data_IF_934816911684
#
_entry.id   IF_934816911684
#
_cell.length_a   1.000
_cell.length_b   1.000
_cell.length_c   1.000
_cell.angle_alpha   90.00
_cell.angle_beta   90.00
_cell.angle_gamma   90.00
#
_symmetry.space_group_name_H-M   'P 1'
#
loop_
_entity.id
_entity.type
_entity.pdbx_description
1 polymer ?
#
# COMPACT_ATOMS: atom_id res chain seq x y z
N UNK A 1 -47.58 27.29 -44.15
CA UNK A 1 -46.21 27.36 -42.89
C UNK A 1 -46.73 28.02 -41.80
N UNK A 2 -46.27 26.87 -41.17
CA UNK A 2 -46.90 27.14 -39.48
C UNK A 2 -45.72 27.93 -39.05
N UNK A 3 -45.61 29.15 -38.36
CA UNK A 3 -44.87 29.85 -37.49
C UNK A 3 -44.39 29.25 -36.44
N UNK A 4 -42.63 28.43 -36.23
CA UNK A 4 -42.00 27.54 -34.90
C UNK A 4 -42.17 28.91 -34.04
N UNK A 5 -42.36 28.92 -32.71
CA UNK A 5 -42.00 29.68 -31.94
C UNK A 5 -41.23 28.93 -30.64
N UNK A 6 -40.11 29.72 -30.50
CA UNK A 6 -39.58 29.13 -29.12
C UNK A 6 -38.94 29.81 -28.42
N UNK A 7 -40.00 29.24 -26.69
CA UNK A 7 -39.25 30.30 -25.70
C UNK A 7 -38.06 29.51 -24.90
N UNK A 8 -37.47 30.43 -24.40
CA UNK A 8 -36.54 29.55 -23.24
C UNK A 8 -37.05 30.07 -22.29
N UNK A 9 -35.97 29.12 -20.71
CA UNK A 9 -36.20 29.29 -19.64
C UNK A 9 -35.11 28.82 -19.30
N UNK A 10 -34.22 30.05 -18.12
CA UNK A 10 -32.75 29.14 -17.45
C UNK A 10 -32.98 29.33 -16.13
N UNK A 11 -33.42 28.34 -15.77
CA UNK A 11 -33.62 27.60 -14.06
C UNK A 11 -32.10 28.04 -13.53
N UNK A 12 -31.83 28.21 -12.28
CA UNK A 12 -31.05 27.96 -11.59
C UNK A 12 -31.38 27.16 -10.43
N UNK A 13 -30.72 25.96 -10.63
CA UNK A 13 -31.24 25.01 -9.31
C UNK A 13 -30.19 25.09 -8.05
N UNK A 14 -31.22 25.42 -7.33
CA UNK A 14 -30.82 25.84 -5.65
C UNK A 14 -31.22 25.33 -4.54
N UNK A 15 -30.74 24.71 -3.61
CA UNK A 15 -31.13 24.11 -1.92
C UNK A 15 -32.38 24.10 -1.64
N UNK A 16 -33.39 25.63 -1.64
CA UNK A 16 -34.27 25.96 -1.49
C UNK A 16 -35.44 25.05 -2.03
N UNK A 17 -35.27 24.95 -3.58
CA UNK A 17 -36.42 23.87 -4.18
C UNK A 17 -36.73 22.87 -3.47
N UNK A 18 -35.78 22.37 -2.46
CA UNK A 18 -36.13 21.06 -2.03
C UNK A 18 -36.13 19.68 -2.95
N UNK A 19 -35.20 19.86 -3.86
CA UNK A 19 -35.36 19.05 -5.22
C UNK A 19 -34.74 17.14 -4.37
N UNK A 20 -35.32 15.99 -5.04
CA UNK A 20 -34.96 14.75 -4.58
C UNK A 20 -33.74 14.29 -5.72
N UNK A 21 -32.66 13.75 -5.32
CA UNK A 21 -31.95 13.32 -6.71
C UNK A 21 -32.64 12.20 -7.47
N UNK A 22 -32.64 12.28 -8.35
CA UNK A 22 -33.16 11.80 -9.65
C UNK A 22 -33.67 12.97 -10.57
N UNK A 23 -34.48 12.08 -11.49
CA UNK A 23 -35.46 12.95 -12.84
C UNK A 23 -35.62 14.02 -11.75
N UNK A 24 -35.47 15.13 -12.77
CA UNK A 24 -36.32 16.61 -12.36
C UNK A 24 -37.40 16.75 -13.02
N UNK A 25 -38.59 16.82 -12.53
CA UNK A 25 -39.68 16.87 -12.57
C UNK A 25 -39.93 18.37 -13.38
N UNK A 26 -40.76 18.70 -14.03
CA UNK A 26 -41.37 20.19 -14.45
C UNK A 26 -42.92 20.16 -15.36
N UNK A 27 -43.29 21.24 -14.93
CA UNK A 27 -44.37 21.57 -15.41
C UNK A 27 -44.77 22.71 -16.97
N UNK A 28 -45.22 22.70 -17.99
CA UNK A 28 -45.15 23.90 -18.30
C UNK A 28 -46.72 24.45 -18.55
N UNK A 29 -47.34 25.10 -18.07
CA UNK A 29 -48.68 25.30 -18.69
C UNK A 29 -49.11 27.11 -18.43
N UNK A 30 -50.25 27.52 -18.35
CA UNK A 30 -50.97 29.02 -18.54
C UNK A 30 -50.68 29.42 -20.14
N UNK A 31 -49.85 28.68 -21.20
CA UNK A 31 -49.73 29.63 -22.27
C UNK A 31 -51.17 29.42 -23.45
N UNK A 32 -51.24 30.08 -23.78
CA UNK A 32 -52.20 30.56 -24.91
C UNK A 32 -51.69 30.77 -26.83
N UNK A 33 -52.96 30.26 -27.55
CA UNK A 33 -52.34 31.42 -28.80
C UNK A 33 -52.61 33.08 -28.75
N UNK A 34 -52.21 33.39 -29.76
CA UNK A 34 -53.03 35.03 -29.88
C UNK A 34 -54.28 34.81 -30.30
N UNK A 35 -55.12 33.97 -30.54
CA UNK A 35 -57.13 34.20 -29.71
C UNK A 35 -57.53 33.60 -28.49
N UNK A 36 -56.66 33.30 -27.54
CA UNK A 36 -56.53 32.83 -26.31
C UNK A 36 -57.38 31.42 -26.23
N UNK A 37 -57.02 30.64 -27.02
CA UNK A 37 -57.57 28.91 -26.88
C UNK A 37 -55.81 28.78 -26.00
N UNK A 38 -56.19 28.15 -24.59
CA UNK A 38 -55.29 27.76 -24.35
C UNK A 38 -54.66 26.52 -24.15
N UNK A 39 -53.02 26.21 -23.82
CA UNK A 39 -52.56 25.09 -24.43
C UNK A 39 -52.64 23.75 -23.27
N UNK A 40 -52.46 22.78 -24.29
CA UNK A 40 -52.06 21.49 -22.71
C UNK A 40 -51.26 21.82 -21.63
N UNK A 41 -50.97 21.30 -20.52
CA UNK A 41 -49.98 21.27 -19.86
C UNK A 41 -48.94 19.75 -20.43
N UNK A 42 -47.62 21.08 -20.18
CA UNK A 42 -46.70 19.39 -20.26
C UNK A 42 -46.18 19.47 -19.48
N UNK A 43 -45.28 18.30 -19.62
CA UNK A 43 -44.67 17.63 -18.17
C UNK A 43 -43.45 17.67 -18.93
N UNK A 44 -42.38 16.04 -17.90
CA UNK A 44 -41.22 16.36 -18.37
C UNK A 44 -41.65 14.32 -18.94
N UNK A 45 -42.88 14.05 -18.80
CA UNK A 45 -42.74 13.00 -20.57
C UNK A 45 -43.57 13.43 -21.58
N UNK A 46 -43.38 14.83 -21.84
CA UNK A 46 -43.63 15.11 -23.51
C UNK A 46 -42.29 15.68 -23.81
N UNK A 47 -40.82 15.75 -23.05
CA UNK A 47 -39.65 16.26 -23.73
C UNK A 47 -39.49 15.09 -25.07
N UNK A 48 -38.71 15.38 -25.83
CA UNK A 48 -38.87 14.70 -27.15
C UNK A 48 -37.51 14.10 -27.13
N UNK A 49 -37.27 12.91 -27.02
CA UNK A 49 -36.44 11.75 -26.27
C UNK A 49 -35.24 11.36 -27.38
N UNK A 50 -35.26 12.33 -28.70
CA UNK A 50 -34.94 11.67 -30.02
C UNK A 50 -33.14 12.43 -29.85
N UNK A 51 -32.96 13.74 -28.80
CA UNK A 51 -32.28 13.96 -28.66
C UNK A 51 -31.23 14.26 -26.85
N UNK A 52 -32.40 14.21 -26.01
CA UNK A 52 -32.27 14.13 -24.79
C UNK A 52 -33.30 13.56 -23.39
N UNK A 53 -32.49 12.76 -23.04
CA UNK A 53 -33.42 11.46 -21.76
C UNK A 53 -33.79 12.70 -20.70
N UNK A 54 -33.68 13.77 -20.63
CA UNK A 54 -34.33 14.28 -19.38
C UNK A 54 -33.35 14.98 -18.72
N UNK A 55 -33.13 15.59 -17.30
CA UNK A 55 -32.02 16.09 -16.55
C UNK A 55 -32.05 16.20 -14.95
N UNK A 56 -31.54 14.52 -14.38
CA UNK A 56 -31.37 14.53 -13.37
C UNK A 56 -30.48 15.28 -12.58
N UNK A 57 -31.13 15.45 -11.22
CA UNK A 57 -30.63 16.10 -9.79
C UNK A 57 -29.43 14.98 -9.55
N UNK A 58 -28.41 15.13 -9.14
CA UNK A 58 -27.46 14.03 -8.38
C UNK A 58 -26.48 15.18 -7.49
N UNK A 59 -26.56 14.91 -6.71
CA UNK A 59 -26.07 15.84 -4.79
C UNK A 59 -25.09 14.87 -4.50
N UNK A 60 -25.49 13.40 -4.80
CA UNK A 60 -24.70 12.73 -3.91
C UNK A 60 -23.27 12.52 -4.04
N UNK A 61 -22.28 12.76 -3.42
CA UNK A 61 -21.02 12.20 -3.51
C UNK A 61 -20.23 11.12 -4.16
N UNK A 62 -19.47 11.00 -4.94
CA UNK A 62 -19.39 9.55 -5.20
C UNK A 62 -18.48 8.91 -3.98
N UNK A 63 -18.79 7.92 -3.59
CA UNK A 63 -18.68 7.24 -2.61
C UNK A 63 -18.98 7.18 -1.25
N UNK A 64 -20.18 7.44 -1.36
CA UNK A 64 -20.79 8.44 -0.08
C UNK A 64 -22.23 7.30 0.39
N UNK A 65 -22.79 6.24 -0.72
CA UNK A 65 -23.33 5.17 -0.05
C UNK A 65 -23.56 4.30 0.92
N UNK A 66 -24.05 4.42 1.94
CA UNK A 66 -23.41 3.24 3.07
C UNK A 66 -24.72 2.33 3.18
N UNK A 67 -25.00 2.08 1.43
CA UNK A 67 -25.98 0.73 1.36
C UNK A 67 -25.49 -0.34 1.40
N UNK A 68 -25.83 -1.84 2.15
CA UNK A 68 -24.91 -3.02 3.01
C UNK A 68 -24.87 -3.66 1.26
N UNK A 69 -25.03 -3.05 0.27
CA UNK A 69 -25.03 -4.15 -0.98
C UNK A 69 -24.10 -3.87 -1.90
N UNK A 70 -23.65 -2.34 -1.85
CA UNK A 70 -22.60 -1.55 -2.41
C UNK A 70 -20.99 -1.08 -2.29
N UNK A 71 -21.35 -1.60 -1.10
CA UNK A 71 -20.12 0.08 -0.06
C UNK A 71 -18.96 0.06 -0.86
N UNK A 72 -18.37 1.16 -1.36
CA UNK A 72 -16.97 1.73 -1.34
C UNK A 72 -15.95 1.31 -0.58
N UNK A 73 -14.83 1.09 -1.08
CA UNK A 73 -13.50 0.13 -0.24
C UNK A 73 -12.58 0.45 -0.82
N UNK A 74 -11.85 0.66 0.32
CA UNK A 74 -10.42 0.89 0.07
C UNK A 74 -9.59 -0.21 0.35
N UNK A 75 -9.01 -0.39 -0.45
CA UNK A 75 -7.59 -1.82 -0.01
C UNK A 75 -6.64 -1.29 0.12
N UNK A 76 -5.82 -1.14 0.88
CA UNK A 76 -4.31 -1.20 1.01
C UNK A 76 -3.30 -2.64 0.89
N UNK A 77 -2.33 -2.90 -0.08
CA UNK A 77 -1.87 -4.38 0.89
C UNK A 77 0.07 -4.20 0.27
N UNK A 78 0.53 -4.88 0.80
CA UNK A 78 1.94 -5.18 0.34
C UNK A 78 1.75 -6.90 -0.53
N UNK A 79 2.09 -5.85 -2.49
CA UNK A 79 2.00 -6.69 -3.15
C UNK A 79 3.29 -7.72 -3.09
N UNK A 80 4.07 -7.38 -3.01
CA UNK A 80 5.81 -8.44 -2.80
C UNK A 80 5.79 -9.39 -1.97
N UNK A 81 5.03 -9.47 -0.82
CA UNK A 81 4.58 -10.39 0.15
C UNK A 81 3.48 -11.32 0.59
N UNK A 82 3.22 -12.17 -0.34
CA UNK A 82 2.01 -12.96 -0.03
C UNK A 82 1.34 -13.08 1.27
N UNK A 83 2.20 -13.50 2.39
CA UNK A 83 1.93 -14.26 3.82
C UNK A 83 2.45 -13.33 4.31
N UNK A 84 2.97 -11.76 4.30
CA UNK A 84 2.72 -10.67 4.79
C UNK A 84 2.27 -9.09 4.06
N UNK A 85 1.14 -9.20 3.94
CA UNK A 85 0.35 -8.18 3.06
C UNK A 85 0.18 -6.84 4.28
N UNK A 86 0.32 -7.04 5.39
CA UNK A 86 -0.23 -5.30 6.26
C UNK A 86 1.54 -4.71 6.66
N UNK A 87 2.43 -5.11 6.21
CA UNK A 87 4.02 -4.59 6.44
C UNK A 87 4.58 -4.77 4.98
N UNK A 88 5.48 -3.64 5.01
CA UNK A 88 5.81 -3.50 3.68
C UNK A 88 7.54 -2.66 4.16
N UNK A 89 8.67 -2.58 2.87
CA UNK A 89 9.55 -2.32 3.32
C UNK A 89 10.15 -1.80 2.12
N UNK A 90 11.83 -1.04 2.27
CA UNK A 90 12.14 -0.53 1.29
C UNK A 90 12.21 -1.56 -0.31
N UNK A 91 11.91 -1.03 -1.79
CA UNK A 91 11.79 -1.97 -2.54
C UNK A 91 10.82 -2.96 -2.47
N UNK A 92 9.76 -2.80 -1.71
CA UNK A 92 8.62 -3.58 -2.57
C UNK A 92 7.83 -2.74 -2.72
N UNK A 93 6.74 -3.43 -3.18
CA UNK A 93 5.59 -2.71 -4.38
C UNK A 93 4.21 -3.10 -3.00
N UNK A 94 3.68 -1.35 -2.65
CA UNK A 94 2.18 -1.39 -2.38
C UNK A 94 1.26 -1.20 -3.54
N UNK A 95 0.29 -1.78 -3.12
CA UNK A 95 -1.00 -1.62 -3.90
C UNK A 95 -1.89 -0.60 -2.88
N UNK A 96 -2.85 -0.05 -3.75
CA UNK A 96 -3.77 1.06 -3.33
C UNK A 96 -5.14 0.50 -4.39
N UNK A 97 -5.82 -0.49 -3.82
CA UNK A 97 -7.47 -0.61 -4.83
C UNK A 97 -8.55 0.43 -4.15
N UNK A 98 -9.38 0.94 -4.83
CA UNK A 98 -10.20 1.52 -4.61
C UNK A 98 -11.43 1.07 -5.44
N UNK A 99 -12.64 0.77 -4.88
CA UNK A 99 -14.08 0.83 -5.56
C UNK A 99 -14.96 2.20 -5.33
N UNK A 100 -15.39 2.62 -6.39
CA UNK A 100 -15.83 3.64 -6.63
C UNK A 100 -17.72 3.16 -7.26
N UNK A 101 -18.71 3.16 -6.47
CA UNK A 101 -19.84 2.75 -6.78
C UNK A 101 -20.91 3.03 -8.09
N UNK A 102 -20.10 4.78 -8.88
CA UNK A 102 -20.76 4.85 -9.37
C UNK A 102 -20.11 6.14 -10.84
N UNK A 103 -20.22 6.45 -11.79
CA UNK A 103 -19.27 6.80 -13.04
C UNK A 103 -18.19 8.01 -12.96
N UNK A 104 -16.97 7.84 -12.90
CA UNK A 104 -15.89 8.93 -12.35
C UNK A 104 -16.12 9.95 -14.02
N UNK A 105 -15.85 11.02 -13.57
CA UNK A 105 -15.92 12.24 -14.60
C UNK A 105 -14.16 12.45 -14.83
N UNK A 106 -13.07 11.60 -13.99
CA UNK A 106 -11.79 11.68 -14.21
C UNK A 106 -11.36 10.59 -13.50
N UNK A 107 -10.17 10.51 -13.59
CA UNK A 107 -9.38 9.50 -12.80
C UNK A 107 -9.30 10.15 -11.81
N UNK A 108 -8.88 9.45 -10.54
CA UNK A 108 -8.57 9.48 -9.15
C UNK A 108 -6.96 10.09 -8.91
N UNK A 109 -6.81 10.51 -8.24
CA UNK A 109 -5.04 10.68 -7.76
C UNK A 109 -4.28 10.34 -6.77
N UNK A 110 -3.79 9.96 -6.38
CA UNK A 110 -3.25 9.07 -5.24
C UNK A 110 -1.79 9.71 -4.39
N UNK A 111 -2.06 10.27 -3.52
CA UNK A 111 -1.08 10.82 -2.69
C UNK A 111 -0.43 9.96 -1.98
N UNK A 112 0.78 8.94 -1.34
CA UNK A 112 1.83 8.43 -0.76
C UNK A 112 2.72 9.53 0.18
N UNK A 113 2.92 9.17 1.40
CA UNK A 113 3.72 9.75 2.52
C UNK A 113 3.25 11.39 2.70
N UNK A 114 2.15 11.85 2.02
CA UNK A 114 1.78 13.22 1.92
C UNK A 114 2.50 14.00 1.40
N UNK A 115 3.40 13.93 0.24
CA UNK A 115 4.33 14.12 -1.04
C UNK A 115 4.40 14.33 -2.22
N UNK A 116 3.86 12.32 -2.63
CA UNK A 116 4.24 11.85 -3.80
C UNK A 116 3.04 11.25 -4.27
N UNK A 117 2.64 12.55 -5.54
CA UNK A 117 1.32 12.58 -6.28
C UNK A 117 1.68 11.37 -7.31
N UNK A 118 0.56 9.89 -6.90
CA UNK A 118 0.68 8.62 -8.20
C UNK A 118 -0.38 8.86 -8.91
N UNK A 119 -0.46 8.81 -10.19
CA UNK A 119 -1.73 8.29 -10.74
C UNK A 119 -2.30 6.60 -10.63
N UNK A 120 -3.31 6.43 -10.81
CA UNK A 120 -3.42 5.18 -10.96
C UNK A 120 -3.82 4.94 -12.23
N UNK A 121 -3.05 3.32 -12.45
CA UNK A 121 -2.68 2.70 -13.74
C UNK A 121 -4.00 2.70 -14.26
N UNK A 122 -4.91 2.09 -13.56
CA UNK A 122 -5.94 2.03 -14.28
C UNK A 122 -6.91 2.15 -13.87
N UNK A 123 -8.36 2.58 -14.06
CA UNK A 123 -10.00 2.56 -13.26
C UNK A 123 -10.86 1.72 -14.64
N UNK A 124 -11.26 0.16 -14.03
CA UNK A 124 -11.68 -0.28 -14.83
C UNK A 124 -13.37 -0.34 -14.48
N UNK A 125 -14.30 -0.33 -15.15
CA UNK A 125 -15.53 -0.07 -14.95
C UNK A 125 -16.45 -1.62 -15.29
N UNK A 126 -16.90 -1.81 -13.38
CA UNK A 126 -17.41 -2.97 -13.65
C UNK A 126 -18.83 -2.85 -13.50
N UNK A 127 -19.63 -3.99 -13.51
CA UNK A 127 -21.20 -4.13 -13.27
C UNK A 127 -21.50 -3.22 -11.99
N UNK A 128 -20.88 -2.57 -11.28
CA UNK A 128 -21.56 -1.83 -9.80
C UNK A 128 -20.26 -0.90 -9.54
N UNK A 129 -20.05 -0.18 -10.57
CA UNK A 129 -18.95 1.02 -9.99
C UNK A 129 -17.43 0.62 -11.12
N UNK A 130 -16.45 1.47 -10.74
CA UNK A 130 -15.74 1.32 -11.26
C UNK A 130 -14.45 0.80 -9.99
N UNK A 131 -13.15 0.38 -10.51
CA UNK A 131 -12.03 -0.60 -9.60
C UNK A 131 -10.99 0.33 -10.39
N UNK A 132 -10.43 1.11 -9.52
CA UNK A 132 -9.04 1.39 -9.70
C UNK A 132 -7.64 1.45 -8.79
N UNK A 133 -7.10 1.26 -9.69
CA UNK A 133 -6.07 0.34 -8.72
C UNK A 133 -4.20 1.25 -9.27
N UNK A 134 -3.73 1.49 -8.09
CA UNK A 134 -2.16 1.86 -8.21
C UNK A 134 -1.10 1.16 -7.68
N UNK A 135 0.09 0.83 -8.10
CA UNK A 135 0.87 0.11 -7.49
C UNK A 135 1.85 0.73 -7.39
N UNK A 136 2.81 1.00 -6.10
CA UNK A 136 3.93 2.03 -5.84
C UNK A 136 5.08 1.31 -5.45
N UNK A 137 6.35 1.62 -5.79
CA UNK A 137 7.54 1.30 -5.23
C UNK A 137 7.88 2.08 -4.47
N UNK A 138 7.52 1.52 -2.68
CA UNK A 138 8.19 2.00 -1.71
C UNK A 138 9.84 1.93 -1.54
N UNK A 139 10.33 3.51 -1.36
CA UNK A 139 11.37 3.49 -1.22
C UNK A 139 11.62 5.07 -0.28
N UNK A 140 13.22 5.43 -0.01
CA UNK A 140 13.29 6.03 0.38
C UNK A 140 12.96 7.54 0.06
N UNK A 141 12.80 7.92 -1.10
CA UNK A 141 12.56 9.42 -1.58
C UNK A 141 10.96 9.66 -0.90
N UNK A 142 10.26 8.68 -0.45
CA UNK A 142 8.66 8.87 -0.05
C UNK A 142 9.01 9.79 1.46
N UNK A 143 8.48 10.56 1.63
CA UNK A 143 8.33 11.29 2.91
C UNK A 143 7.52 10.82 3.93
N UNK A 144 7.67 11.41 5.06
CA UNK A 144 7.27 10.55 6.22
C UNK A 144 6.78 9.22 6.55
N UNK A 145 7.14 8.53 5.83
CA UNK A 145 7.50 6.79 6.36
C UNK A 145 8.29 7.45 7.63
N UNK A 146 6.97 6.18 8.52
CA UNK A 146 7.79 6.04 9.68
C UNK A 146 8.00 4.54 10.14
N UNK A 147 8.55 4.01 10.68
CA UNK A 147 8.24 2.46 11.09
C UNK A 147 7.62 2.56 12.09
N UNK A 148 7.16 1.17 12.14
CA UNK A 148 6.05 0.96 12.65
C UNK A 148 4.36 1.48 12.38
N UNK A 149 4.23 2.91 11.92
CA UNK A 149 3.42 3.70 11.30
C UNK A 149 2.78 2.78 10.35
N UNK A 150 1.53 3.29 10.35
CA UNK A 150 0.97 3.17 9.25
C UNK A 150 1.19 4.12 7.84
N UNK A 151 1.17 3.51 7.04
CA UNK A 151 1.32 4.08 5.30
C UNK A 151 0.74 5.45 5.25
N UNK A 152 0.82 6.79 5.39
CA UNK A 152 -0.48 7.65 5.31
C UNK A 152 -0.54 7.54 3.49
N UNK A 153 -1.64 7.47 3.04
CA UNK A 153 -2.00 7.97 1.82
C UNK A 153 -3.09 9.13 1.89
N UNK A 154 -3.92 9.37 0.60
CA UNK A 154 -4.49 10.28 0.41
C UNK A 154 -5.12 9.93 -1.24
N UNK A 155 -6.40 10.10 -2.03
CA UNK A 155 -7.19 9.68 -2.73
C UNK A 155 -8.03 11.12 -3.40
N UNK A 156 -7.54 11.07 -3.73
CA UNK A 156 -8.21 12.87 -4.29
C UNK A 156 -8.55 12.34 -6.28
N UNK A 157 -9.20 13.98 -6.06
CA UNK A 157 -9.94 14.12 -7.51
C UNK A 157 -10.69 12.74 -8.18
N UNK A 158 -11.50 12.27 -6.82
CA UNK A 158 -12.70 11.61 -6.99
C UNK A 158 -13.57 12.71 -6.81
N UNK A 159 -14.18 12.35 -8.87
CA UNK A 159 -15.29 13.56 -9.06
C UNK A 159 -16.19 12.79 -10.15
N UNK A 160 -17.46 12.61 -9.69
CA UNK A 160 -18.76 11.92 -10.73
C UNK A 160 -18.89 12.67 -11.73
N UNK A 161 -20.10 12.43 -12.56
CA UNK A 161 -20.70 13.13 -14.20
C UNK A 161 -21.05 14.19 -13.54
N UNK A 162 -21.89 14.48 -12.12
CA UNK A 162 -23.09 15.56 -12.02
C UNK A 162 -21.97 16.44 -11.82
N UNK A 163 -20.27 16.64 -10.74
CA UNK A 163 -19.12 17.03 -10.67
C UNK A 163 -18.93 17.36 -8.94
N UNK A 164 -19.93 15.96 -7.70
CA UNK A 164 -20.21 15.72 -6.34
C UNK A 164 -18.40 15.31 -6.47
N UNK A 165 -17.81 15.50 -5.45
CA UNK A 165 -16.67 15.30 -4.80
C UNK A 165 -16.23 14.69 -3.42
N UNK A 166 -15.44 13.30 -3.70
CA UNK A 166 -15.17 13.08 -2.69
C UNK A 166 -13.38 12.58 -2.06
N UNK A 167 -12.95 12.26 -1.20
CA UNK A 167 -11.76 12.51 -0.70
C UNK A 167 -11.91 11.69 0.29
N UNK A 168 -10.36 10.21 0.02
CA UNK A 168 -10.56 9.31 1.00
C UNK A 168 -9.12 9.44 1.47
N UNK A 169 -8.86 8.72 2.38
CA UNK A 169 -7.50 8.18 3.17
C UNK A 169 -7.90 7.12 3.97
N UNK A 170 -6.55 7.09 5.16
CA UNK A 170 -6.89 5.72 6.19
C UNK A 170 -7.40 5.59 6.68
N UNK A 171 -8.31 6.65 6.89
CA UNK A 171 -9.59 6.14 7.98
C UNK A 171 -10.85 5.58 6.42
N UNK A 172 -10.93 5.15 5.41
CA UNK A 172 -11.80 4.85 4.72
C UNK A 172 -11.71 3.51 4.39
N UNK A 173 -10.35 2.84 4.93
CA UNK A 173 -9.21 1.65 4.67
C UNK A 173 -10.38 0.57 5.30
N UNK A 174 -10.89 -0.20 4.35
CA UNK A 174 -11.86 -1.64 4.61
C UNK A 174 -10.73 -2.84 4.79
N UNK A 175 -11.44 -3.37 6.26
CA UNK A 175 -10.60 -3.85 7.10
C UNK A 175 -11.22 -5.31 7.24
N UNK A 176 -10.65 -6.58 6.53
CA UNK A 176 -10.93 -7.83 6.45
C UNK A 176 -9.76 -8.74 6.91
N UNK A 177 -10.00 -10.22 6.83
CA UNK A 177 -8.82 -10.89 7.02
C UNK A 177 -7.51 -10.77 6.13
N UNK A 178 -7.50 -10.00 5.27
CA UNK A 178 -6.26 -10.31 4.46
C UNK A 178 -5.99 -8.84 3.93
N UNK A 179 -6.64 -7.62 4.66
CA UNK A 179 -6.58 -6.45 3.88
C UNK A 179 -6.51 -5.76 5.48
N UNK A 180 -6.28 -4.51 5.27
CA UNK A 180 -6.26 -3.91 6.47
C UNK A 180 -4.98 -2.44 6.21
N UNK A 181 -4.58 -1.77 7.28
CA UNK A 181 -3.60 -0.74 7.31
C UNK A 181 -2.18 -1.75 7.14
N UNK A 182 -1.22 -0.34 6.12
CA UNK A 182 -0.08 -1.50 5.81
C UNK A 182 0.23 -0.43 6.68
N UNK A 183 1.92 -1.57 7.58
CA UNK A 183 2.63 -0.43 8.54
C UNK A 183 3.63 -0.49 7.23
N UNK A 184 4.82 0.61 7.30
CA UNK A 184 5.95 0.44 6.86
C UNK A 184 7.54 -0.25 7.78
N UNK A 185 7.85 -1.13 7.15
CA UNK A 185 9.39 -1.05 7.97
C UNK A 185 10.59 -0.29 7.33
N UNK A 186 11.19 0.59 8.00
CA UNK A 186 12.40 0.88 7.73
C UNK A 186 13.30 0.64 8.15
N UNK A 187 13.18 -0.20 9.42
CA UNK A 187 14.45 -0.29 10.43
C UNK A 187 15.11 -1.57 10.32
N UNK A 188 16.28 -1.25 10.19
CA UNK A 188 17.66 -2.43 9.83
C UNK A 188 17.60 -3.12 10.88
N UNK A 189 17.60 -4.61 11.16
CA UNK A 189 18.14 -5.69 11.77
C UNK A 189 19.15 -5.39 12.16
N UNK A 190 18.96 -5.70 13.97
CA UNK A 190 20.10 -5.72 14.53
C UNK A 190 20.84 -7.31 15.34
N UNK A 191 22.12 -7.28 16.06
CA UNK A 191 22.50 -8.50 16.57
C UNK A 191 21.80 -7.99 18.01
N UNK A 192 21.42 -9.10 18.43
CA UNK A 192 20.40 -9.35 19.84
C UNK A 192 21.53 -9.44 20.85
N UNK A 193 20.64 -9.24 21.67
CA UNK A 193 21.97 -9.48 23.42
C UNK A 193 22.65 -10.76 23.35
N UNK A 194 22.16 -11.65 22.80
CA UNK A 194 23.49 -12.88 23.12
C UNK A 194 24.75 -12.31 21.98
N UNK A 195 24.58 -11.68 21.11
CA UNK A 195 26.19 -10.83 20.17
C UNK A 195 26.04 -12.11 19.24
N UNK A 196 27.52 -12.09 19.08
CA UNK A 196 27.99 -13.04 18.25
C UNK A 196 29.07 -14.27 19.44
N UNK A 197 28.75 -15.61 18.91
CA UNK A 197 29.38 -16.35 19.84
C UNK A 197 30.45 -17.30 18.84
N UNK A 198 31.99 -17.68 19.25
CA UNK A 198 32.94 -18.62 18.50
C UNK A 198 32.70 -19.86 19.37
N UNK A 199 32.55 -21.29 18.27
CA UNK A 199 32.67 -22.46 18.93
C UNK A 199 33.87 -23.22 18.47
N UNK A 200 34.84 -23.92 19.32
CA UNK A 200 35.45 -24.93 18.70
C UNK A 200 35.03 -25.88 18.53
N UNK A 201 35.08 -26.61 17.53
CA UNK A 201 34.78 -27.96 17.48
C UNK A 201 35.12 -28.95 18.68
N UNK A 202 34.44 -29.96 19.08
CA UNK A 202 34.82 -31.08 20.20
C UNK A 202 35.77 -30.49 21.37
N UNK A 203 35.02 -29.24 22.39
CA UNK A 203 36.22 -29.21 23.03
C UNK A 203 36.72 -30.24 24.16
N UNK A 204 37.53 -30.67 24.28
CA UNK A 204 38.30 -31.28 25.59
C UNK A 204 39.15 -30.31 25.80
N UNK A 205 39.65 -28.99 25.48
CA UNK A 205 40.75 -28.31 25.99
C UNK A 205 40.39 -26.83 25.89
N UNK A 206 40.87 -25.71 26.14
CA UNK A 206 41.04 -24.34 26.51
C UNK A 206 39.90 -23.70 25.41
N UNK A 207 38.71 -23.56 25.80
CA UNK A 207 37.65 -22.82 24.47
C UNK A 207 38.01 -21.68 23.68
N UNK A 208 39.69 -21.39 24.11
CA UNK A 208 40.22 -19.73 23.60
C UNK A 208 40.95 -19.83 22.73
N UNK A 209 41.61 -21.19 22.43
CA UNK A 209 42.56 -21.45 21.20
C UNK A 209 42.08 -22.84 20.07
N UNK A 210 42.24 -22.14 19.57
CA UNK A 210 42.69 -23.02 18.19
C UNK A 210 43.73 -23.15 17.25
N UNK A 211 43.84 -24.78 16.53
CA UNK A 211 45.44 -25.18 16.01
C UNK A 211 44.73 -25.07 14.61
N UNK A 212 45.41 -25.73 13.55
CA UNK A 212 45.23 -26.18 12.13
C UNK A 212 44.82 -27.60 12.37
N UNK A 213 43.93 -28.15 11.64
CA UNK A 213 43.41 -29.34 11.78
C UNK A 213 42.04 -29.06 12.39
N UNK A 214 41.32 -27.72 13.06
CA UNK A 214 41.02 -27.74 14.01
C UNK A 214 39.58 -27.29 13.30
N UNK A 215 38.56 -27.07 13.42
CA UNK A 215 37.54 -26.54 13.03
C UNK A 215 36.60 -25.49 14.01
N UNK A 216 35.96 -24.58 13.59
CA UNK A 216 35.28 -23.34 14.70
C UNK A 216 33.77 -23.21 14.11
N UNK A 217 32.78 -23.08 14.59
CA UNK A 217 31.76 -22.46 14.21
C UNK A 217 31.54 -21.00 14.70
N UNK A 218 31.25 -19.50 13.67
CA UNK A 218 30.64 -18.64 13.97
C UNK A 218 29.38 -19.00 14.48
N UNK A 219 28.47 -18.34 15.16
CA UNK A 219 27.60 -17.99 15.56
C UNK A 219 26.62 -16.54 15.94
N UNK A 220 25.59 -16.05 15.24
CA UNK A 220 25.00 -14.91 15.21
C UNK A 220 23.68 -15.10 15.38
N UNK A 221 23.19 -13.90 16.62
CA UNK A 221 21.79 -13.59 16.83
C UNK A 221 21.08 -12.38 16.46
N UNK A 222 20.32 -12.62 15.46
CA UNK A 222 19.46 -11.40 15.18
C UNK A 222 18.21 -11.20 16.25
N UNK A 223 17.88 -9.83 16.36
CA UNK A 223 16.60 -9.78 17.00
C UNK A 223 15.20 -9.83 16.22
N UNK A 224 15.48 -10.32 15.06
CA UNK A 224 14.37 -10.40 14.24
C UNK A 224 14.91 -11.21 12.64
N UNK A 225 14.12 -12.30 12.23
CA UNK A 225 14.45 -13.05 11.00
C UNK A 225 14.66 -12.36 9.45
N UNK A 226 16.05 -13.11 9.41
CA UNK A 226 16.16 -12.11 7.94
C UNK A 226 15.73 -13.00 6.79
N UNK A 227 15.58 -12.19 5.74
CA UNK A 227 15.26 -12.34 4.27
C UNK A 227 16.72 -12.54 3.71
N UNK A 228 17.66 -12.25 3.88
CA UNK A 228 19.28 -12.22 3.72
C UNK A 228 20.29 -12.98 4.50
N UNK A 229 20.56 -13.98 4.76
CA UNK A 229 21.43 -14.38 5.89
C UNK A 229 23.26 -13.93 5.83
N UNK A 230 23.66 -13.63 6.68
CA UNK A 230 25.23 -13.06 6.49
C UNK A 230 25.89 -13.26 5.89
N UNK A 231 26.98 -13.07 5.80
CA UNK A 231 28.33 -13.24 5.18
C UNK A 231 29.67 -12.46 6.05
N UNK A 232 30.22 -13.85 6.36
CA UNK A 232 30.58 -13.68 7.62
C UNK A 232 32.04 -13.76 6.74
N UNK A 233 33.15 -12.95 7.14
CA UNK A 233 34.58 -12.54 5.88
C UNK A 233 35.71 -12.67 7.04
N UNK A 234 36.69 -14.19 6.87
CA UNK A 234 38.07 -14.28 7.92
C UNK A 234 39.08 -14.17 7.07
N UNK A 235 40.23 -13.40 7.04
CA UNK A 235 40.91 -13.17 5.93
C UNK A 235 40.70 -12.90 4.71
N UNK A 236 39.80 -12.74 4.40
CA UNK A 236 39.23 -12.35 2.98
C UNK A 236 38.84 -13.45 2.31
N UNK A 237 38.56 -14.63 3.02
CA UNK A 237 37.47 -15.58 3.04
C UNK A 237 36.26 -15.55 3.28
N UNK A 238 35.27 -15.74 2.15
CA UNK A 238 33.77 -15.04 2.58
C UNK A 238 33.35 -16.54 2.23
N UNK A 239 31.93 -16.57 3.51
CA UNK A 239 31.24 -17.68 3.89
C UNK A 239 29.76 -17.17 4.13
N UNK A 240 28.76 -18.08 3.60
CA UNK A 240 27.46 -17.53 3.48
C UNK A 240 26.77 -18.40 4.93
N UNK A 241 26.43 -17.68 5.87
CA UNK A 241 25.91 -18.07 6.83
C UNK A 241 24.46 -19.18 6.50
N UNK A 242 23.94 -19.55 7.30
CA UNK A 242 22.76 -20.63 6.81
C UNK A 242 21.53 -20.27 8.31
N UNK A 243 20.70 -20.72 8.66
CA UNK A 243 19.83 -20.39 9.85
C UNK A 243 19.77 -21.75 10.77
N UNK A 244 20.29 -21.09 12.07
CA UNK A 244 20.63 -22.09 12.89
C UNK A 244 19.38 -22.91 13.79
N UNK A 245 19.72 -23.91 14.58
CA UNK A 245 18.32 -24.49 15.09
C UNK A 245 17.81 -23.51 16.35
N UNK A 246 18.76 -22.65 16.52
CA UNK A 246 19.17 -22.20 18.46
C UNK A 246 17.78 -20.58 17.70
N UNK A 247 16.82 -20.53 16.90
CA UNK A 247 16.34 -19.65 16.93
C UNK A 247 14.72 -19.51 17.90
N UNK A 248 14.75 -18.60 18.08
CA UNK A 248 13.90 -18.79 19.24
C UNK A 248 12.50 -17.05 19.08
N UNK A 249 11.57 -17.74 18.12
CA UNK A 249 10.89 -16.61 17.71
C UNK A 249 9.76 -15.74 18.49
N UNK A 250 9.40 -16.60 20.02
CA UNK A 250 8.90 -16.41 21.47
C UNK A 250 9.75 -15.18 21.78
N UNK A 251 11.39 -15.30 22.05
CA UNK A 251 12.28 -13.90 22.58
C UNK A 251 13.12 -13.39 20.81
N UNK A 252 12.36 -13.22 20.03
CA UNK A 252 12.75 -12.81 18.86
C UNK A 252 14.33 -12.79 18.78
N UNK A 253 14.47 -14.32 18.80
CA UNK A 253 16.01 -14.30 18.54
C UNK A 253 16.27 -15.43 17.57
N UNK A 254 16.93 -15.02 16.70
CA UNK A 254 16.82 -15.52 15.14
C UNK A 254 18.86 -15.89 14.73
N UNK A 255 19.11 -17.22 15.35
CA UNK A 255 20.81 -17.81 14.54
C UNK A 255 20.84 -17.88 13.27
N UNK A 256 22.24 -17.60 13.42
CA UNK A 256 22.79 -18.22 11.76
C UNK A 256 23.97 -18.61 12.13
N UNK A 257 24.38 -19.22 11.25
CA UNK A 257 25.91 -19.98 11.68
C UNK A 257 26.92 -20.07 10.01
N UNK A 258 28.17 -20.61 10.86
CA UNK A 258 28.69 -21.00 9.46
C UNK A 258 29.87 -21.76 10.41
N UNK A 259 30.00 -22.93 9.69
CA UNK A 259 31.34 -24.06 10.11
C UNK A 259 32.10 -24.10 9.22
N UNK A 260 33.51 -24.28 10.06
CA UNK A 260 34.97 -23.64 9.44
C UNK A 260 35.48 -24.65 9.47
N UNK A 261 35.77 -26.30 8.89
CA UNK A 261 36.00 -27.43 9.22
C UNK A 261 37.51 -27.62 9.81
N UNK A 262 38.07 -26.66 9.21
CA UNK A 262 39.43 -26.78 9.29
C UNK A 262 40.13 -25.46 9.40
N UNK A 263 40.88 -24.29 10.36
CA UNK A 263 41.59 -23.13 10.30
C UNK A 263 42.27 -22.68 9.48
N UNK A 264 43.00 -23.96 9.00
CA UNK A 264 44.23 -23.94 8.46
C UNK A 264 43.97 -22.95 6.57
N UNK A 265 43.02 -23.40 6.33
CA UNK A 265 42.24 -22.67 4.93
C UNK A 265 42.50 -21.79 4.68
N UNK A 266 42.10 -20.79 6.12
CA UNK A 266 41.83 -19.38 6.52
C UNK A 266 43.58 -18.40 6.30
N UNK A 267 44.65 -19.36 6.43
CA UNK A 267 45.85 -18.59 6.20
C UNK A 267 45.98 -17.91 7.33
N UNK A 268 45.80 -18.18 8.59
CA UNK A 268 45.76 -17.39 9.73
C UNK A 268 47.12 -16.96 10.07
N UNK A 269 47.97 -16.05 10.62
CA UNK A 269 48.87 -15.73 11.15
C UNK A 269 48.77 -16.18 12.82
N UNK A 270 49.43 -16.53 13.86
CA UNK A 270 49.18 -16.27 15.21
C UNK A 270 48.47 -15.57 15.74
N UNK A 271 47.63 -15.50 16.70
CA UNK A 271 46.75 -14.43 17.04
C UNK A 271 45.61 -14.46 17.38
N UNK A 272 44.49 -13.42 17.56
CA UNK A 272 43.04 -13.33 17.52
C UNK A 272 42.43 -13.43 15.78
N UNK A 273 41.35 -14.29 15.67
CA UNK A 273 41.03 -14.10 14.56
C UNK A 273 39.85 -13.33 14.57
N UNK A 274 40.17 -12.09 13.82
CA UNK A 274 39.60 -11.49 13.43
C UNK A 274 38.62 -11.96 12.17
N UNK A 275 36.85 -11.48 12.46
CA UNK A 275 36.34 -11.33 11.02
C UNK A 275 34.96 -10.33 11.27
N UNK A 276 34.36 -10.10 10.04
CA UNK A 276 33.61 -9.17 9.85
C UNK A 276 31.98 -10.11 9.47
N UNK A 277 31.21 -9.23 9.92
CA UNK A 277 29.31 -10.07 9.31
C UNK A 277 28.70 -8.70 8.94
N UNK A 278 28.24 -8.77 7.16
CA UNK A 278 27.76 -8.09 6.90
C UNK A 278 26.85 -8.92 5.33
N UNK A 279 26.37 -7.85 5.15
CA UNK A 279 25.67 -8.13 3.55
C UNK A 279 24.13 -8.78 4.39
N UNK A 280 23.81 -9.03 5.49
CA UNK A 280 22.26 -9.23 5.82
C UNK A 280 21.61 -8.45 5.70
N UNK A 281 19.98 -8.78 5.28
CA UNK A 281 18.92 -7.91 5.42
C UNK A 281 17.60 -8.26 5.99
N UNK A 282 16.81 -7.84 6.65
CA UNK A 282 15.20 -7.92 6.99
C UNK A 282 14.89 -8.96 6.12
N UNK A 283 13.30 -9.10 6.36
CA UNK A 283 12.64 -9.26 5.02
C UNK A 283 11.48 -8.29 4.34
N UNK A 284 11.95 -7.36 4.65
CA UNK A 284 11.78 -6.14 4.43
C UNK A 284 12.92 -5.73 3.31
N UNK A 285 14.22 -5.36 3.67
CA UNK A 285 15.28 -5.37 2.44
C UNK A 285 16.16 -3.74 2.90
N UNK A 286 15.36 -3.90 4.65
CA UNK A 286 16.51 -3.04 5.15
C UNK A 286 18.05 -3.92 5.83
N UNK A 287 19.16 -3.04 5.43
CA UNK A 287 20.12 -3.37 5.44
C UNK A 287 21.18 -3.53 6.85
N UNK A 288 21.71 -4.54 7.17
CA UNK A 288 22.32 -4.04 8.45
C UNK A 288 23.27 -4.24 8.81
N UNK A 289 23.67 -3.07 9.62
CA UNK A 289 25.39 -2.84 9.86
C UNK A 289 26.60 -3.92 9.75
N UNK A 290 27.48 -3.43 9.03
CA UNK A 290 28.68 -4.00 9.54
C UNK A 290 29.01 -4.72 11.16
N UNK A 291 29.26 -5.71 11.42
CA UNK A 291 29.42 -6.08 12.63
C UNK A 291 30.91 -6.82 12.80
N UNK A 292 31.59 -7.15 14.07
CA UNK A 292 33.11 -7.52 14.13
C UNK A 292 32.91 -8.20 14.99
N UNK A 293 34.02 -8.91 15.63
CA UNK A 293 33.73 -10.04 16.65
C UNK A 293 33.95 -9.41 17.98
N UNK A 294 33.80 -7.90 17.69
CA UNK A 294 33.59 -7.06 19.55
C UNK A 294 32.36 -6.67 19.63
N UNK A 295 31.36 -6.95 18.56
CA UNK A 295 30.10 -6.81 18.57
C UNK A 295 28.90 -8.43 19.38
#
# INVERSE_FOLDING_TARGET
>A
NFAEYTYLVDIKITEEMKLDNGKIDFEISGYADAAGNGGEKLTAGDINHTKFTGVELDTIDPGSNDDATGANWVYILNLSDANNRQTIGNGQTLRVEVKIDEELASIPKLEIGNTQSVDFKSCTQQSYGYICVADIKIDNSIAHLVHGEDIPFKITNIIDAAGNKTVLDNDDVTYTTNYGQVKFDGKAPKISALGITVFLGEAEYDPHYVTDGKGIRILTYFSEELGVAPTITINGHKFTAYAGEDTDPETNTYSYHVDIEDVAVLGLDDGVIEFTVSGYKDKFGNEGEELTQDD
#
